data_IF_918344913692
#
_entry.id   IF_918344913692
#
_cell.length_a   1.000
_cell.length_b   1.000
_cell.length_c   1.000
_cell.angle_alpha   90.00
_cell.angle_beta   90.00
_cell.angle_gamma   90.00
#
_symmetry.space_group_name_H-M   'P 1'
#
loop_
_entity.id
_entity.type
_entity.pdbx_description
1 polymer ?
#
# COMPACT_ATOMS: atom_id res chain seq x y z
N UNK A 1 31.18 1.13 -6.96
CA UNK A 1 30.09 1.51 -7.74
C UNK A 1 29.15 2.47 -7.02
N UNK A 2 28.49 2.25 -6.08
CA UNK A 2 27.32 2.52 -5.11
C UNK A 2 28.13 3.22 -4.04
N UNK A 3 29.11 2.64 -3.20
CA UNK A 3 29.72 3.68 -2.35
C UNK A 3 30.26 4.82 -2.36
N UNK A 4 30.47 4.88 -3.99
CA UNK A 4 30.81 6.35 -4.13
C UNK A 4 29.89 7.51 -4.74
N UNK A 5 28.73 6.72 -5.10
CA UNK A 5 27.58 7.45 -5.78
C UNK A 5 26.72 7.87 -4.66
N UNK A 6 27.09 7.46 -3.35
CA UNK A 6 26.49 8.07 -2.00
C UNK A 6 27.49 8.97 -0.98
N UNK A 7 29.12 8.64 -1.26
CA UNK A 7 29.73 9.22 -0.56
C UNK A 7 29.83 10.91 -1.88
N UNK A 8 29.31 10.93 -3.00
CA UNK A 8 29.24 11.99 -3.46
C UNK A 8 27.97 12.87 -3.69
N UNK A 9 26.97 12.13 -2.70
CA UNK A 9 26.09 13.08 -2.52
C UNK A 9 25.99 14.22 -1.37
N UNK A 10 26.12 14.91 -2.01
CA UNK A 10 26.20 16.49 -0.98
C UNK A 10 25.08 16.37 -0.42
N UNK A 11 25.17 15.81 1.40
CA UNK A 11 23.36 16.43 2.07
C UNK A 11 23.77 14.73 3.19
N UNK A 12 22.61 15.39 4.09
CA UNK A 12 22.66 13.50 4.80
C UNK A 12 21.58 13.00 4.16
N UNK A 13 22.13 11.20 4.52
CA UNK A 13 21.45 10.63 4.03
C UNK A 13 19.60 10.36 4.57
N UNK A 14 18.76 10.35 3.92
CA UNK A 14 17.51 10.34 4.49
C UNK A 14 17.24 8.96 4.87
N UNK A 15 17.06 8.78 6.33
CA UNK A 15 16.62 7.26 6.74
C UNK A 15 15.13 7.17 7.64
N UNK A 16 14.22 6.72 6.36
CA UNK A 16 12.82 6.91 7.25
C UNK A 16 12.44 5.60 8.15
N UNK A 17 11.92 5.85 8.79
CA UNK A 17 11.43 4.56 9.66
C UNK A 17 10.10 4.54 8.78
N UNK A 18 10.09 3.77 7.81
CA UNK A 18 8.44 3.21 7.48
C UNK A 18 7.75 2.11 8.34
N UNK A 19 6.68 2.03 8.85
CA UNK A 19 6.08 1.31 9.18
C UNK A 19 4.61 0.98 8.74
N UNK A 20 4.83 -0.83 8.41
CA UNK A 20 3.32 -1.20 8.01
C UNK A 20 2.51 -1.43 9.44
N UNK A 21 1.33 -1.63 8.76
CA UNK A 21 0.43 -2.36 9.06
C UNK A 21 0.43 -3.85 9.28
N UNK A 22 0.10 -4.39 10.59
CA UNK A 22 0.47 -5.74 10.96
C UNK A 22 -0.63 -6.66 9.78
N UNK A 23 -0.11 -7.62 10.29
CA UNK A 23 -0.09 -8.80 9.01
C UNK A 23 -2.05 -9.12 9.96
N UNK A 24 -2.85 -9.25 9.31
CA UNK A 24 -4.22 -9.55 9.41
C UNK A 24 -5.28 -8.55 9.88
N UNK A 25 -4.62 -7.17 10.30
CA UNK A 25 -5.78 -6.13 10.24
C UNK A 25 -6.68 -5.79 9.55
N UNK A 26 -7.61 -5.35 9.80
CA UNK A 26 -9.41 -5.46 9.23
C UNK A 26 -8.57 -3.80 8.30
N UNK A 27 -9.20 -3.43 7.33
CA UNK A 27 -8.27 -2.51 6.21
C UNK A 27 -10.03 -1.33 6.40
N UNK A 28 -11.09 -1.81 6.94
CA UNK A 28 -11.95 -1.21 6.86
C UNK A 28 -12.82 -0.96 8.40
N UNK A 29 -14.02 -0.04 8.30
CA UNK A 29 -14.97 -0.15 9.54
C UNK A 29 -15.97 0.70 8.93
N UNK A 30 -17.19 0.50 9.13
CA UNK A 30 -18.47 0.85 8.32
C UNK A 30 -18.36 1.24 6.91
N UNK A 31 -18.59 2.43 6.51
CA UNK A 31 -18.34 2.81 4.94
C UNK A 31 -16.91 3.76 4.72
N UNK A 32 -16.08 3.33 5.86
CA UNK A 32 -14.77 3.89 6.05
C UNK A 32 -13.39 2.95 6.23
N UNK A 33 -12.35 3.29 4.27
CA UNK A 33 -11.70 2.02 4.09
C UNK A 33 -10.36 2.65 3.97
N UNK A 34 -8.95 2.11 4.37
CA UNK A 34 -7.73 2.52 4.13
C UNK A 34 -7.41 1.85 2.97
N UNK A 35 -6.34 2.84 2.32
CA UNK A 35 -5.63 2.44 0.74
C UNK A 35 -4.07 2.79 0.71
N UNK A 36 -3.49 2.43 -0.06
CA UNK A 36 -2.25 3.08 -0.16
C UNK A 36 -1.23 2.88 1.31
N UNK A 37 -0.69 3.99 0.97
CA UNK A 37 0.30 4.05 2.24
C UNK A 37 -0.17 3.86 3.89
N UNK A 38 -1.74 4.21 3.87
CA UNK A 38 -2.15 4.14 4.91
C UNK A 38 -2.97 2.58 5.53
N UNK A 39 -2.70 1.76 4.30
CA UNK A 39 -2.65 0.41 4.22
C UNK A 39 -1.64 -0.63 4.16
N UNK A 40 -0.91 0.11 3.82
CA UNK A 40 0.46 -1.00 3.34
C UNK A 40 1.81 0.13 3.00
N UNK A 41 2.08 0.49 3.81
CA UNK A 41 2.87 1.63 3.52
C UNK A 41 4.23 1.10 3.25
N UNK A 42 4.55 0.73 1.84
CA UNK A 42 5.84 -0.19 1.30
C UNK A 42 6.91 0.35 1.08
N UNK A 43 7.76 0.01 1.93
CA UNK A 43 9.62 0.42 1.69
C UNK A 43 9.66 0.82 0.66
N UNK A 44 10.42 2.69 1.01
CA UNK A 44 10.70 3.27 0.53
C UNK A 44 11.97 2.75 -0.38
N UNK A 45 12.53 2.27 -0.48
CA UNK A 45 13.38 1.25 -1.44
C UNK A 45 12.96 0.68 -2.40
N UNK A 46 11.59 0.27 -3.21
CA UNK A 46 11.45 -0.02 -3.94
C UNK A 46 10.42 0.91 -4.51
N UNK A 47 10.00 1.87 -4.29
CA UNK A 47 9.45 2.56 -5.07
C UNK A 47 8.04 2.73 -5.89
N UNK A 48 7.28 1.14 -4.97
CA UNK A 48 6.68 1.17 -5.55
C UNK A 48 5.11 1.18 -4.80
N UNK A 49 5.28 2.47 -3.75
CA UNK A 49 3.75 3.01 -3.01
C UNK A 49 3.16 3.50 -3.70
N UNK A 50 3.32 4.98 -5.08
CA UNK A 50 2.27 5.09 -5.75
C UNK A 50 2.15 3.90 -7.20
N UNK A 51 2.78 3.20 -7.09
CA UNK A 51 1.78 2.18 -8.05
C UNK A 51 0.66 1.44 -7.62
N UNK A 52 1.51 1.14 -6.63
CA UNK A 52 0.36 0.52 -5.58
C UNK A 52 -1.16 1.35 -4.91
N UNK A 53 -0.91 2.28 -4.65
CA UNK A 53 -2.00 3.07 -4.56
C UNK A 53 -3.17 3.43 -5.58
N UNK A 54 -2.37 3.13 -7.05
CA UNK A 54 -2.83 3.74 -8.16
C UNK A 54 -3.89 2.19 -8.43
N UNK A 55 -3.27 0.98 -8.12
CA UNK A 55 -3.59 0.01 -8.23
C UNK A 55 -5.10 -0.59 -7.50
N UNK A 56 -5.11 0.19 -6.31
CA UNK A 56 -6.18 -0.09 -5.29
C UNK A 56 -7.19 0.87 -5.68
N UNK A 57 -7.02 2.00 -6.13
CA UNK A 57 -7.94 3.20 -6.90
C UNK A 57 -8.75 2.38 -7.75
N UNK A 58 -8.17 1.64 -8.61
CA UNK A 58 -8.56 1.24 -9.63
C UNK A 58 -9.08 -0.26 -9.44
N UNK A 59 -8.82 -1.05 -8.29
CA UNK A 59 -9.65 -2.24 -7.76
C UNK A 59 -10.62 -1.70 -6.72
N UNK A 60 -10.77 -0.63 -6.21
CA UNK A 60 -11.98 -0.17 -5.19
C UNK A 60 -12.94 0.28 -6.32
N UNK A 61 -12.43 1.48 -6.97
CA UNK A 61 -13.29 1.79 -8.21
C UNK A 61 -14.15 0.45 -8.69
N UNK A 62 -13.76 -0.55 -9.32
CA UNK A 62 -14.37 -1.87 -9.98
C UNK A 62 -15.38 -2.36 -8.73
N UNK A 63 -15.03 -2.62 -7.29
CA UNK A 63 -15.52 -3.18 -6.38
C UNK A 63 -16.98 -2.23 -6.14
N UNK A 64 -16.80 -0.90 -6.28
CA UNK A 64 -18.39 0.03 -5.50
C UNK A 64 -18.82 0.06 -6.85
N UNK A 65 -18.61 0.05 -8.05
CA UNK A 65 -19.14 -0.11 -9.13
C UNK A 65 -20.01 -1.47 -9.50
N UNK A 66 -19.91 -2.64 -9.22
CA UNK A 66 -20.22 -3.43 -9.66
C UNK A 66 -20.68 -4.20 -8.74
N UNK A 67 -20.89 -4.01 -7.09
CA UNK A 67 -20.97 -4.62 -5.80
C UNK A 67 -22.10 -3.65 -5.23
N UNK A 68 -23.63 -3.93 -4.79
CA UNK A 68 -24.53 -3.33 -4.30
C UNK A 68 -24.63 -2.31 -2.83
N UNK A 69 -23.52 -2.82 -2.22
CA UNK A 69 -23.10 -2.13 -0.80
C UNK A 69 -21.17 -2.16 -0.47
N UNK A 70 -21.04 -0.97 -0.04
CA UNK A 70 -19.99 -0.38 1.05
C UNK A 70 -19.19 -1.96 1.15
N UNK A 71 -20.32 -2.70 2.42
CA UNK A 71 -19.42 -3.73 3.14
C UNK A 71 -19.21 -5.00 1.92
N UNK A 72 -20.06 -5.21 1.03
CA UNK A 72 -19.41 -6.06 -0.09
C UNK A 72 -18.17 -5.85 -0.85
N UNK A 73 -18.27 -4.33 -1.13
CA UNK A 73 -17.20 -3.27 -2.24
C UNK A 73 -16.14 -3.67 -1.59
N UNK A 74 -15.65 -3.42 -0.03
CA UNK A 74 -14.31 -3.21 0.74
C UNK A 74 -14.05 -4.70 0.84
N UNK A 75 -15.52 -5.73 1.30
CA UNK A 75 -15.04 -7.08 1.81
C UNK A 75 -14.19 -7.37 -0.13
N UNK A 76 -14.61 -7.14 -1.15
CA UNK A 76 -14.06 -7.80 -2.24
C UNK A 76 -12.85 -7.01 -2.58
N UNK A 77 -12.22 -5.68 -2.17
CA UNK A 77 -11.29 -5.23 -2.36
C UNK A 77 -9.92 -5.74 -1.65
N UNK A 78 -10.49 -5.91 -0.53
CA UNK A 78 -9.14 -6.59 0.68
C UNK A 78 -9.01 -7.68 0.18
N UNK A 79 -10.32 -8.73 -0.58
CA UNK A 79 -9.18 -10.14 -1.09
C UNK A 79 -8.41 -9.98 -2.09
N UNK A 80 -8.67 -9.45 -2.82
CA UNK A 80 -8.04 -8.83 -4.15
C UNK A 80 -6.41 -8.40 -4.12
N UNK A 81 -6.27 -7.09 -3.05
CA UNK A 81 -5.72 -6.52 -3.06
C UNK A 81 -4.62 -7.11 -1.77
N UNK A 82 -4.76 -7.72 -0.57
CA UNK A 82 -4.16 -8.29 0.38
C UNK A 82 -2.72 -9.42 0.05
N UNK A 83 -2.99 -10.86 -1.02
CA UNK A 83 -2.38 -11.42 -1.12
C UNK A 83 -1.33 -10.40 -2.12
N UNK A 84 -1.45 -9.58 -2.47
CA UNK A 84 -0.43 -8.58 -3.64
C UNK A 84 0.74 -7.98 -2.73
N UNK A 85 -0.41 -7.36 -1.55
CA UNK A 85 0.55 -6.16 -0.69
C UNK A 85 1.83 -6.93 0.31
N UNK A 86 0.76 -8.02 0.71
CA UNK A 86 0.96 -9.08 1.85
C UNK A 86 2.93 -9.78 1.09
N UNK A 87 2.44 -10.44 -0.14
CA UNK A 87 3.73 -10.53 -0.39
C UNK A 87 4.93 -9.68 -0.83
N UNK A 88 4.47 -8.32 -0.36
CA UNK A 88 5.76 -7.43 -1.15
C UNK A 88 6.32 -7.30 0.53
N UNK A 89 6.27 -7.26 1.56
CA UNK A 89 6.29 -7.37 2.85
C UNK A 89 7.29 -8.44 3.71
N UNK A 90 7.41 -9.96 2.62
CA UNK A 90 7.47 -11.05 3.12
C UNK A 90 9.20 -11.00 1.70
#
# INVERSE_FOLDING_TARGET
PAAALVAGCPGPVMVTNATEMPLGARWHTGRVLLIGDAAHAASPATGQGASTALEDAVVLAKALRDLPDAARAFGAYERHRRPRVEHNIT
#
